data_IF_636209967171
#
_entry.id   IF_636209967171
#
_cell.length_a   1.000
_cell.length_b   1.000
_cell.length_c   1.000
_cell.angle_alpha   90.00
_cell.angle_beta   90.00
_cell.angle_gamma   90.00
#
_symmetry.space_group_name_H-M   'P 1'
#
loop_
_entity.id
_entity.type
_entity.pdbx_description
1 polymer ?
#
# COMPACT_ATOMS: atom_id res chain seq x y z
N UNK A 1 0.47 -8.78 -0.23
CA UNK A 1 1.84 -8.97 0.09
C UNK A 1 2.82 -9.59 -0.98
N UNK A 2 3.66 -9.08 -1.81
CA UNK A 2 5.36 -9.73 -2.23
C UNK A 2 6.24 -9.43 -1.76
N UNK A 3 6.98 -10.63 -1.65
CA UNK A 3 8.50 -10.77 -1.09
C UNK A 3 9.19 -9.93 -2.40
N UNK A 4 10.45 -9.19 -1.98
CA UNK A 4 10.99 -8.96 -2.61
C UNK A 4 12.45 -8.66 -2.50
N UNK A 5 12.61 -9.40 -0.98
CA UNK A 5 13.84 -9.52 -1.00
C UNK A 5 15.20 -9.62 -1.61
N UNK A 6 16.24 -8.97 -0.92
CA UNK A 6 17.89 -8.81 -2.20
C UNK A 6 18.82 -9.83 -2.09
N UNK A 7 17.93 -11.00 -2.50
CA UNK A 7 18.84 -12.22 -2.93
C UNK A 7 18.88 -12.67 -1.28
N UNK A 8 19.53 -13.73 -1.29
CA UNK A 8 19.22 -14.76 -0.15
C UNK A 8 20.43 -14.26 0.96
N UNK A 9 21.19 -14.02 1.18
CA UNK A 9 22.30 -12.55 2.10
C UNK A 9 21.45 -11.44 2.26
N UNK A 10 20.34 -10.95 1.54
CA UNK A 10 19.88 -9.68 1.63
C UNK A 10 18.89 -9.10 2.57
N UNK A 11 18.64 -7.98 2.51
CA UNK A 11 18.17 -7.33 3.20
C UNK A 11 16.32 -8.05 3.54
N UNK A 12 15.44 -8.34 4.08
CA UNK A 12 14.03 -8.67 4.04
C UNK A 12 13.20 -7.74 3.28
N UNK A 13 12.29 -8.10 2.62
CA UNK A 13 11.62 -6.64 2.30
C UNK A 13 10.10 -6.98 1.81
N UNK A 14 9.19 -6.41 2.61
CA UNK A 14 7.41 -6.97 2.00
C UNK A 14 7.42 -5.47 1.26
N UNK A 15 6.51 -5.66 0.21
CA UNK A 15 5.81 -4.64 -0.82
C UNK A 15 4.38 -5.05 -0.38
N UNK A 16 3.50 -4.24 -0.10
CA UNK A 16 2.13 -4.16 -0.61
C UNK A 16 1.17 -3.42 -1.68
N UNK A 17 0.11 -3.77 -1.25
CA UNK A 17 -0.54 -2.59 -2.64
C UNK A 17 -2.02 -2.60 -1.53
N UNK A 18 -2.40 -1.14 -1.21
CA UNK A 18 -3.86 -0.68 -0.64
C UNK A 18 -4.67 -0.21 -1.73
N UNK A 19 -5.44 -0.74 -2.23
CA UNK A 19 -6.42 -0.34 -2.95
C UNK A 19 -7.70 0.10 -3.20
N UNK A 20 -8.39 0.68 -3.69
CA UNK A 20 -9.80 0.91 -3.89
C UNK A 20 -10.23 1.55 -2.55
N UNK A 21 -11.40 1.28 -2.19
CA UNK A 21 -12.24 1.77 -0.72
C UNK A 21 -11.08 1.87 0.49
N UNK A 22 -10.05 0.97 0.41
CA UNK A 22 -8.82 1.18 1.54
C UNK A 22 -7.92 1.99 1.16
N UNK A 23 -7.22 2.15 0.19
CA UNK A 23 -6.68 3.54 -0.33
C UNK A 23 -7.42 4.21 0.24
N UNK A 24 -8.52 4.98 -0.17
CA UNK A 24 -9.27 5.90 0.38
C UNK A 24 -9.54 6.36 1.48
N UNK A 25 -9.48 5.32 2.48
CA UNK A 25 -9.83 5.03 3.78
C UNK A 25 -8.27 5.59 4.61
N UNK A 26 -7.05 4.90 4.37
CA UNK A 26 -5.77 4.99 4.94
C UNK A 26 -5.30 6.00 4.16
N UNK A 27 -5.30 7.00 3.00
CA UNK A 27 -5.00 8.37 2.66
C UNK A 27 -5.49 9.40 3.65
N UNK A 28 -6.74 8.64 4.13
CA UNK A 28 -7.21 10.72 5.11
C UNK A 28 -6.57 10.32 6.50
N UNK A 29 -5.44 9.53 7.17
CA UNK A 29 -5.16 9.34 8.16
C UNK A 29 -3.43 9.91 7.86
N UNK A 30 -3.41 10.58 9.25
CA UNK A 30 -1.81 10.95 9.61
C UNK A 30 -0.88 10.05 9.07
N UNK A 31 0.38 10.05 8.47
CA UNK A 31 1.75 8.68 8.45
C UNK A 31 1.77 8.02 9.24
N UNK A 32 1.80 8.21 10.51
CA UNK A 32 1.79 7.63 11.56
C UNK A 32 0.85 6.90 11.86
N UNK A 33 -0.12 6.88 11.97
CA UNK A 33 -1.62 6.39 11.96
C UNK A 33 -1.44 5.19 10.95
N UNK A 34 -1.49 5.78 10.08
CA UNK A 34 -1.42 4.57 8.77
C UNK A 34 -0.31 3.25 8.51
N UNK A 35 0.90 4.32 8.70
CA UNK A 35 2.12 3.25 9.27
C UNK A 35 1.56 1.71 9.95
N UNK A 36 0.73 2.82 11.20
CA UNK A 36 0.82 1.65 12.44
C UNK A 36 -0.51 0.66 11.87
N UNK A 37 -1.45 1.13 11.21
CA UNK A 37 -2.48 0.04 10.56
C UNK A 37 -1.95 -1.10 9.70
N UNK A 38 -0.94 -0.71 8.83
CA UNK A 38 -0.72 -1.28 7.85
C UNK A 38 0.61 -2.45 9.21
N UNK A 39 1.28 -2.08 10.04
CA UNK A 39 2.32 -3.03 10.85
C UNK A 39 1.29 -3.77 11.48
N UNK A 40 0.08 -3.57 11.90
CA UNK A 40 -1.21 -4.20 12.67
C UNK A 40 -1.85 -5.71 11.79
N UNK A 41 -1.69 -5.20 10.35
CA UNK A 41 -1.88 -5.85 9.70
C UNK A 41 -0.70 -6.94 9.36
N UNK A 42 0.51 -6.64 8.93
CA UNK A 42 1.61 -7.79 9.14
C UNK A 42 1.99 -8.79 10.32
N UNK A 43 1.67 -7.90 11.40
CA UNK A 43 1.43 -8.58 12.61
C UNK A 43 0.33 -9.99 12.54
N UNK A 44 -0.54 -9.16 12.30
CA UNK A 44 -1.59 -10.33 11.94
C UNK A 44 -1.46 -11.02 11.03
N UNK A 45 -0.86 -11.73 9.82
CA UNK A 45 -0.45 -12.37 8.94
C UNK A 45 0.62 -13.12 9.19
N UNK A 46 1.38 -12.51 10.00
CA UNK A 46 3.19 -12.92 9.59
C UNK A 46 3.90 -12.98 11.24
N UNK A 47 3.15 -12.70 12.10
CA UNK A 47 3.27 -12.82 13.96
C UNK A 47 3.62 -11.54 14.40
N UNK A 48 4.30 -11.52 15.26
CA UNK A 48 4.87 -10.80 16.29
C UNK A 48 5.92 -10.22 15.76
N UNK A 49 6.89 -10.99 14.81
CA UNK A 49 8.24 -10.85 14.34
C UNK A 49 8.52 -9.41 13.73
N UNK A 50 7.22 -9.47 12.69
CA UNK A 50 6.63 -7.99 12.30
C UNK A 50 6.64 -6.86 12.48
N UNK A 51 6.07 -6.61 13.68
CA UNK A 51 6.20 -5.58 14.48
C UNK A 51 7.63 -4.64 14.65
N UNK A 52 8.96 -5.49 14.30
CA UNK A 52 10.17 -5.01 14.99
C UNK A 52 11.19 -5.15 13.15
N UNK A 53 9.92 -4.23 12.35
CA UNK A 53 10.76 -3.68 11.34
C UNK A 53 11.81 -3.06 11.25
N UNK A 54 12.67 -3.00 10.51
CA UNK A 54 13.76 -1.92 10.55
C UNK A 54 13.84 -0.44 9.26
N UNK A 55 12.99 -0.58 8.94
CA UNK A 55 12.04 0.33 7.94
C UNK A 55 10.75 0.30 7.03
N UNK A 56 10.10 0.86 7.29
CA UNK A 56 9.37 1.37 6.29
C UNK A 56 8.97 2.67 5.58
N UNK A 57 8.47 2.37 4.02
CA UNK A 57 7.90 3.46 3.14
C UNK A 57 6.90 3.32 2.17
N UNK A 58 6.44 4.05 2.32
CA UNK A 58 5.57 4.20 1.38
C UNK A 58 4.75 5.42 0.14
N UNK A 59 4.13 5.29 -0.68
CA UNK A 59 4.03 6.16 -1.59
C UNK A 59 2.38 6.34 -1.65
N UNK A 60 1.63 6.98 -1.32
CA UNK A 60 0.19 7.76 -1.66
C UNK A 60 -0.05 8.58 -2.81
N UNK A 61 -0.77 7.29 -3.84
CA UNK A 61 -0.60 8.13 -5.12
C UNK A 61 -1.90 8.71 -5.18
N UNK A 62 -2.60 8.99 -4.15
CA UNK A 62 -3.67 9.89 -4.01
C UNK A 62 -3.63 11.31 -3.85
N UNK A 63 -2.71 11.62 -3.31
CA UNK A 63 -2.23 13.11 -3.30
C UNK A 63 -0.97 13.49 -4.17
N UNK A 64 -0.31 12.73 -4.43
CA UNK A 64 0.22 12.82 -5.55
C UNK A 64 0.11 13.63 -6.76
N UNK A 65 0.93 14.92 -7.15
CA UNK A 65 0.29 16.28 -7.66
C UNK A 65 -0.36 15.95 -9.08
N UNK A 66 0.92 14.72 -9.63
CA UNK A 66 0.46 14.77 -10.92
C UNK A 66 0.17 12.92 -11.48
N UNK A 67 -0.04 12.20 -10.95
CA UNK A 67 -0.96 10.69 -10.86
C UNK A 67 -2.08 11.15 -10.73
N UNK A 68 -2.57 11.95 -9.66
CA UNK A 68 -3.89 11.74 -9.28
C UNK A 68 -4.68 10.55 -8.94
N UNK A 69 -3.82 9.37 -8.07
CA UNK A 69 -4.54 8.20 -8.36
C UNK A 69 -3.76 7.22 -8.79
N UNK A 70 -3.72 5.82 -8.79
CA UNK A 70 -3.10 4.79 -9.83
C UNK A 70 -3.66 3.17 -9.36
N UNK A 71 -2.96 2.72 -10.03
CA UNK A 71 -2.31 2.56 -10.94
C UNK A 71 -2.57 2.62 -12.22
N UNK A 72 -3.71 3.01 -12.86
CA UNK A 72 -4.11 3.20 -13.84
C UNK A 72 -5.69 3.54 -14.04
N UNK A 73 -5.95 4.33 -15.13
CA UNK A 73 -7.80 5.00 -14.57
C UNK A 73 -8.48 3.60 -14.89
N UNK A 74 -9.52 3.80 -14.04
CA UNK A 74 -10.71 3.06 -14.15
C UNK A 74 -11.67 3.69 -14.99
N UNK A 75 -12.20 3.32 -15.93
CA UNK A 75 -13.58 3.15 -16.76
C UNK A 75 -14.85 2.82 -16.54
N UNK A 76 -15.60 3.43 -15.42
CA UNK A 76 -16.86 2.79 -15.08
C UNK A 76 -18.11 2.27 -16.29
N UNK A 77 -19.12 1.40 -15.90
CA UNK A 77 -19.38 0.95 -16.64
C UNK A 77 -20.21 1.45 -17.85
N UNK A 78 -21.12 2.96 -17.70
CA UNK A 78 -21.73 3.49 -18.12
C UNK A 78 -20.75 4.48 -19.36
N UNK A 79 -19.89 4.94 -19.01
CA UNK A 79 -18.47 5.50 -20.08
C UNK A 79 -18.13 4.47 -21.10
N UNK A 80 -18.30 3.28 -21.35
CA UNK A 80 -18.08 2.24 -22.20
C UNK A 80 -19.02 2.12 -23.42
N UNK A 81 -20.31 2.94 -23.02
CA UNK A 81 -21.18 2.96 -24.30
C UNK A 81 -21.58 3.58 -24.91
N UNK A 82 -20.66 4.70 -24.62
CA UNK A 82 -20.80 6.20 -25.95
C UNK A 82 -19.86 5.99 -27.26
N UNK A 83 -19.34 5.14 -27.28
CA UNK A 83 -18.50 4.91 -28.46
C UNK A 83 -18.85 4.04 -30.15
#
# INVERSE_FOLDING_TARGET
MFDQSLGDDGIGVLVGLIEARHAVALSALDPDARRAAVIDDLVHYFGAAASRSIGYAEQDWLTEPWSLGGYAAHMPPALRQAA
#
